data_IF_201156085037
#
_entry.id   IF_201156085037
#
_cell.length_a   1.000
_cell.length_b   1.000
_cell.length_c   1.000
_cell.angle_alpha   90.00
_cell.angle_beta   90.00
_cell.angle_gamma   90.00
#
_symmetry.space_group_name_H-M   'P 1'
#
loop_
_entity.id
_entity.type
_entity.pdbx_description
1 polymer ?
#
# COMPACT_ATOMS: atom_id res chain seq x y z
N UNK A 1 26.95 16.65 -11.09
CA UNK A 1 25.71 16.07 -11.63
C UNK A 1 24.29 16.94 -10.88
N UNK A 2 24.03 17.95 -11.84
CA UNK A 2 22.82 18.36 -11.18
C UNK A 2 21.66 17.38 -10.84
N UNK A 3 21.37 16.85 -9.21
CA UNK A 3 20.37 16.23 -8.96
C UNK A 3 19.22 17.14 -9.48
N UNK A 4 18.50 16.88 -9.89
CA UNK A 4 16.88 17.84 -10.44
C UNK A 4 16.38 16.46 -10.02
N UNK A 5 16.18 16.57 -8.62
CA UNK A 5 15.60 15.50 -7.36
C UNK A 5 13.84 15.83 -7.79
N UNK A 6 12.94 16.98 -8.76
CA UNK A 6 11.94 17.17 -9.35
C UNK A 6 11.98 15.94 -10.99
N UNK A 7 12.96 15.57 -11.48
CA UNK A 7 13.00 14.53 -12.54
C UNK A 7 12.74 13.39 -11.41
N UNK A 8 13.16 12.97 -10.42
CA UNK A 8 13.26 11.64 -9.38
C UNK A 8 11.82 11.70 -9.13
N UNK A 9 10.89 12.76 -8.77
CA UNK A 9 9.70 12.69 -8.34
C UNK A 9 8.62 12.74 -9.53
N UNK A 10 8.77 13.18 -10.76
CA UNK A 10 8.03 13.13 -11.92
C UNK A 10 8.73 11.70 -12.42
N UNK A 11 9.04 11.08 -12.22
CA UNK A 11 9.44 9.38 -13.23
C UNK A 11 8.71 8.49 -12.03
N UNK A 12 8.71 8.91 -10.72
CA UNK A 12 7.90 7.58 -9.87
C UNK A 12 6.65 8.41 -9.89
N UNK A 13 5.97 9.31 -9.98
CA UNK A 13 4.43 9.53 -10.54
C UNK A 13 3.85 8.68 -11.71
N UNK A 14 5.24 8.71 -12.12
CA UNK A 14 4.39 8.00 -14.09
C UNK A 14 4.38 6.38 -13.43
N UNK A 15 5.39 6.17 -13.16
CA UNK A 15 5.56 4.74 -12.66
C UNK A 15 4.28 4.26 -11.67
N UNK A 16 3.99 5.30 -10.72
CA UNK A 16 2.65 5.44 -9.59
C UNK A 16 1.46 5.41 -10.87
N UNK A 17 1.49 5.95 -11.42
CA UNK A 17 0.14 6.00 -12.44
C UNK A 17 -0.20 4.77 -13.27
N UNK A 18 0.71 4.48 -14.13
CA UNK A 18 1.07 3.45 -14.82
C UNK A 18 0.22 1.93 -13.65
N UNK A 19 0.89 1.99 -12.86
CA UNK A 19 0.26 0.61 -11.57
C UNK A 19 -0.91 0.87 -11.22
N UNK A 20 -0.99 1.68 -11.35
CA UNK A 20 -3.04 2.15 -11.19
C UNK A 20 -3.48 1.56 -12.43
N UNK A 21 -3.17 2.24 -13.39
CA UNK A 21 -3.88 1.68 -14.94
C UNK A 21 -3.81 0.09 -14.76
N UNK A 22 -2.83 -0.69 -14.52
CA UNK A 22 -2.85 -1.97 -14.58
C UNK A 22 -3.88 -2.55 -13.22
N UNK A 23 -3.39 -1.49 -11.97
CA UNK A 23 -4.22 -2.31 -10.91
C UNK A 23 -5.94 -2.19 -11.70
N UNK A 24 -5.94 -1.75 -12.28
CA UNK A 24 -7.95 -1.04 -12.49
C UNK A 24 -7.95 -1.71 -14.02
N UNK A 25 -7.24 -2.54 -14.62
CA UNK A 25 -7.51 -3.29 -15.64
C UNK A 25 -7.48 -5.32 -14.75
N UNK A 26 -6.62 -5.27 -14.06
CA UNK A 26 -6.73 -6.60 -13.20
C UNK A 26 -7.68 -6.50 -12.34
N UNK A 27 -8.33 -5.48 -12.27
CA UNK A 27 -9.87 -5.36 -11.47
C UNK A 27 -11.08 -5.65 -12.22
N UNK A 28 -10.89 -5.12 -13.05
CA UNK A 28 -11.79 -5.61 -14.10
C UNK A 28 -11.98 -7.06 -14.70
N UNK A 29 -10.96 -7.70 -15.14
CA UNK A 29 -10.33 -8.78 -15.27
C UNK A 29 -11.06 -9.90 -14.26
N UNK A 30 -11.90 -10.88 -15.38
CA UNK A 30 -12.31 -12.06 -14.46
C UNK A 30 -11.50 -13.43 -14.41
N UNK A 31 -10.73 -13.27 -13.31
CA UNK A 31 -9.20 -13.92 -12.99
C UNK A 31 -10.24 -14.63 -11.52
N UNK A 32 -9.75 -16.00 -11.10
CA UNK A 32 -10.01 -16.31 -9.51
C UNK A 32 -9.24 -15.29 -8.49
N UNK A 33 -10.60 -15.24 -7.78
CA UNK A 33 -10.77 -14.47 -6.83
C UNK A 33 -9.47 -14.42 -5.73
N UNK A 34 -9.07 -15.48 -5.39
CA UNK A 34 -7.73 -15.64 -4.59
C UNK A 34 -6.40 -15.30 -5.54
N UNK A 35 -6.42 -15.25 -6.65
CA UNK A 35 -5.31 -14.76 -7.40
C UNK A 35 -5.39 -13.71 -7.97
N UNK A 36 -6.71 -12.79 -8.18
CA UNK A 36 -7.19 -11.45 -8.05
C UNK A 36 -6.60 -10.68 -6.47
N UNK A 37 -7.13 -11.20 -5.40
CA UNK A 37 -6.98 -10.51 -4.38
C UNK A 37 -5.36 -10.55 -3.88
N UNK A 38 -4.65 -11.94 -4.18
CA UNK A 38 -2.94 -11.62 -4.29
C UNK A 38 -2.30 -10.81 -5.26
N UNK A 39 -2.62 -10.71 -6.12
CA UNK A 39 -1.84 -9.25 -7.05
C UNK A 39 -2.09 -8.32 -7.13
N UNK A 40 -3.76 -7.63 -6.84
CA UNK A 40 -3.93 -6.02 -6.28
C UNK A 40 -3.20 -5.85 -4.89
N UNK A 41 -2.95 -7.24 -4.04
CA UNK A 41 -2.31 -6.39 -2.71
C UNK A 41 -1.04 -6.74 -3.19
N UNK A 42 -0.18 -7.31 -3.56
CA UNK A 42 0.88 -7.39 -4.01
C UNK A 42 1.58 -5.93 -4.63
N UNK A 43 0.42 -5.05 -5.71
CA UNK A 43 0.70 -4.25 -6.18
C UNK A 43 0.59 -2.91 -5.71
N UNK A 44 -0.85 -3.69 -3.97
CA UNK A 44 -0.78 -2.23 -3.59
C UNK A 44 0.55 -2.10 -2.68
N UNK A 45 0.78 -2.55 -2.11
CA UNK A 45 2.11 -3.14 -1.26
C UNK A 45 3.52 -2.61 -2.17
N UNK A 46 3.51 -2.56 -3.05
CA UNK A 46 4.81 -2.03 -4.07
C UNK A 46 4.34 -0.84 -4.39
N UNK A 47 3.01 -0.01 -4.26
CA UNK A 47 3.29 1.47 -4.54
C UNK A 47 3.09 2.16 -3.10
N UNK A 48 3.03 1.50 -1.71
CA UNK A 48 3.43 1.86 -0.34
C UNK A 48 4.25 1.99 -0.48
N UNK A 49 5.60 1.37 -0.78
CA UNK A 49 7.12 0.95 -0.79
C UNK A 49 7.65 2.21 -1.53
N UNK A 50 6.93 2.60 -2.85
CA UNK A 50 7.74 2.98 -3.94
C UNK A 50 7.21 4.53 -3.12
N UNK A 51 6.18 5.20 -2.90
CA UNK A 51 5.54 6.11 -2.33
C UNK A 51 6.57 6.16 -0.73
N UNK A 52 6.83 5.69 -0.06
CA UNK A 52 7.55 5.83 1.33
C UNK A 52 8.89 6.35 1.20
N UNK A 53 9.43 5.50 -0.07
CA UNK A 53 11.42 5.28 -0.25
C UNK A 53 11.16 6.73 -1.05
N UNK A 54 10.63 7.05 -1.56
CA UNK A 54 10.63 8.53 -2.93
C UNK A 54 10.10 9.80 -2.09
N UNK A 55 8.87 9.56 -1.54
CA UNK A 55 7.73 11.18 -1.40
C UNK A 55 7.78 11.13 -0.09
N UNK A 56 8.09 10.62 1.04
CA UNK A 56 8.12 10.69 2.29
C UNK A 56 9.86 11.09 2.69
N UNK A 57 10.51 11.10 1.71
CA UNK A 57 11.91 11.43 1.82
C UNK A 57 13.35 10.48 2.74
N UNK A 58 12.14 9.41 3.73
CA UNK A 58 12.55 7.85 4.25
C UNK A 58 14.04 7.45 4.09
N UNK A 59 14.28 7.79 2.27
CA UNK A 59 15.69 7.39 2.60
C UNK A 59 16.77 8.08 2.99
N UNK A 60 16.68 9.80 3.23
CA UNK A 60 17.67 10.82 3.75
C UNK A 60 17.08 10.62 5.38
N UNK A 61 16.03 10.69 5.74
CA UNK A 61 15.88 10.82 7.37
C UNK A 61 16.45 9.64 7.94
N UNK A 62 16.16 10.38 9.65
CA UNK A 62 16.83 9.67 10.47
C UNK A 62 16.34 8.69 11.05
N UNK A 63 16.71 7.38 11.73
CA UNK A 63 16.22 5.98 11.85
C UNK A 63 15.02 6.00 12.70
N UNK A 64 14.79 7.15 13.58
CA UNK A 64 13.71 7.38 14.07
C UNK A 64 12.07 7.75 13.46
N UNK A 65 11.99 8.60 12.19
CA UNK A 65 11.41 8.62 11.49
C UNK A 65 11.05 7.44 10.46
N UNK A 66 11.92 6.97 10.21
CA UNK A 66 11.35 5.54 9.54
C UNK A 66 10.43 4.37 10.76
N UNK A 67 10.80 4.32 12.09
CA UNK A 67 10.19 3.89 12.74
C UNK A 67 8.33 4.02 13.42
N UNK A 68 8.49 5.43 13.13
CA UNK A 68 7.14 6.13 13.12
C UNK A 68 6.68 5.49 12.59
N UNK A 69 6.61 5.19 11.08
CA UNK A 69 5.95 4.70 9.95
C UNK A 69 5.64 3.57 10.14
N UNK A 70 6.40 2.70 10.66
CA UNK A 70 6.04 1.01 11.14
C UNK A 70 4.85 1.22 12.32
N UNK A 71 4.70 2.10 12.94
CA UNK A 71 4.07 1.84 14.20
C UNK A 71 2.41 2.22 13.87
N UNK A 72 2.07 2.77 12.62
CA UNK A 72 0.33 2.46 12.63
C UNK A 72 -0.09 1.06 11.78
N UNK A 73 1.46 0.18 11.18
CA UNK A 73 1.07 -0.76 10.42
C UNK A 73 0.44 -1.79 11.49
N UNK A 74 1.25 -2.49 12.51
CA UNK A 74 0.53 -3.53 13.45
C UNK A 74 -0.90 -3.02 14.10
N UNK A 75 -0.94 -1.75 14.61
CA UNK A 75 -1.99 -0.96 15.31
C UNK A 75 -3.31 -1.29 14.20
N UNK A 76 -3.32 -1.59 13.20
CA UNK A 76 -4.28 -1.48 11.52
C UNK A 76 -4.15 -3.01 11.31
N UNK A 77 -3.29 -3.69 11.82
CA UNK A 77 -3.61 -5.08 11.86
C UNK A 77 -4.23 -5.44 13.18
N UNK A 78 -4.17 -4.74 14.21
CA UNK A 78 -5.05 -5.29 15.15
C UNK A 78 -6.60 -4.67 15.55
N UNK A 79 -6.65 -3.68 14.75
CA UNK A 79 -8.15 -3.00 14.20
C UNK A 79 -8.74 -3.96 13.44
N UNK A 80 -7.93 -4.35 12.02
CA UNK A 80 -8.89 -5.39 11.34
C UNK A 80 -9.27 -6.56 11.73
N UNK A 81 -8.32 -6.75 12.85
CA UNK A 81 -8.35 -8.55 14.12
C UNK A 81 -9.79 -8.17 14.49
N UNK A 82 -9.69 -7.14 15.88
CA UNK A 82 -10.98 -6.64 16.27
C UNK A 82 -12.37 -6.31 15.27
N UNK A 83 -12.49 -5.92 14.24
CA UNK A 83 -12.83 -5.68 13.42
C UNK A 83 -13.55 -6.75 13.21
N UNK A 84 -12.92 -8.13 12.63
CA UNK A 84 -13.45 -9.28 12.11
C UNK A 84 -14.24 -9.97 12.91
N UNK A 85 -13.21 -10.01 14.41
CA UNK A 85 -14.44 -10.26 15.49
C UNK A 85 -15.73 -10.15 15.65
N UNK A 86 -15.56 -8.61 15.48
CA UNK A 86 -16.90 -8.09 16.05
C UNK A 86 -17.65 -8.15 14.63
N UNK A 87 -17.36 -8.29 13.18
CA UNK A 87 -17.79 -8.45 12.87
C UNK A 87 -18.91 -9.77 12.81
N UNK A 88 -18.20 -10.95 13.09
CA UNK A 88 -18.34 -12.42 13.28
C UNK A 88 -19.31 -12.36 14.38
N UNK A 89 -19.40 -11.45 15.17
CA UNK A 89 -20.57 -11.32 16.37
C UNK A 89 -21.85 -11.15 16.03
N UNK A 90 -22.01 -10.75 14.70
CA UNK A 90 -23.77 -10.54 14.65
C UNK A 90 -24.51 -11.42 14.33
N UNK A 91 -24.55 -12.60 14.06
CA UNK A 91 -25.06 -13.67 13.89
C UNK A 91 -25.75 -14.54 14.58
N UNK A 92 -25.77 -14.13 16.01
CA UNK A 92 -26.66 -14.85 17.01
C UNK A 92 -27.51 -14.57 17.55
N UNK A 93 -28.46 -13.97 17.12
CA UNK A 93 -29.45 -13.00 18.20
C UNK A 93 -30.60 -12.80 17.20
N UNK A 94 -31.14 -14.17 17.22
CA UNK A 94 -32.34 -14.47 16.92
C UNK A 94 -33.40 -14.42 18.44
#
# INVERSE_FOLDING_TARGET
MNTDHKQLYIKTTIVLAILTIIEIGIAYWEIPRFSQIGLLLTFALSKMACVAYVFMHLYYEKKILRRILVAPIPFLIFFLLSLAYDATFTWTIQ
#
